data_IF_174279595687
#
_entry.id   IF_174279595687
#
_cell.length_a   1.000
_cell.length_b   1.000
_cell.length_c   1.000
_cell.angle_alpha   90.00
_cell.angle_beta   90.00
_cell.angle_gamma   90.00
#
_symmetry.space_group_name_H-M   'P 1'
#
loop_
_entity.id
_entity.type
_entity.pdbx_description
1 polymer ?
#
# COMPACT_ATOMS: atom_id res chain seq x y z
N UNK A 1 22.41 -4.38 -10.71
CA UNK A 1 21.03 -4.88 -9.48
C UNK A 1 19.89 -4.99 -9.94
N UNK A 2 18.74 -5.43 -9.72
CA UNK A 2 17.23 -5.13 -10.46
C UNK A 2 16.92 -4.94 -9.22
N UNK A 3 15.71 -3.75 -9.17
CA UNK A 3 15.06 -2.93 -7.68
C UNK A 3 13.15 -3.71 -8.49
N UNK A 4 12.35 -4.10 -7.72
CA UNK A 4 10.80 -4.07 -8.32
C UNK A 4 10.34 -3.35 -7.34
N UNK A 5 9.15 -2.75 -7.98
CA UNK A 5 8.11 -1.95 -7.74
C UNK A 5 7.12 -2.52 -7.88
N UNK A 6 6.08 -2.43 -6.93
CA UNK A 6 4.59 -3.17 -6.86
C UNK A 6 3.62 -2.22 -6.38
N UNK A 7 2.58 -1.90 -6.42
CA UNK A 7 1.44 -1.50 -5.43
C UNK A 7 0.26 -2.45 -5.67
N UNK A 8 -0.89 -2.00 -5.44
CA UNK A 8 -2.51 -2.42 -5.70
C UNK A 8 -2.48 -3.72 -5.35
N UNK A 9 -1.64 -4.50 -4.95
CA UNK A 9 -2.08 -5.95 -5.01
C UNK A 9 -3.35 -6.67 -4.60
N UNK A 10 -3.86 -6.04 -3.24
CA UNK A 10 -5.19 -6.43 -2.92
C UNK A 10 -5.57 -7.80 -2.67
N UNK A 11 -4.33 -8.14 -1.86
CA UNK A 11 -4.32 -9.57 -1.37
C UNK A 11 -5.82 -10.00 -0.43
N UNK A 12 -6.55 -10.87 -0.39
CA UNK A 12 -7.65 -11.04 -0.47
C UNK A 12 -7.96 -12.89 0.08
N UNK A 13 -8.51 -13.45 0.96
CA UNK A 13 -9.46 -14.72 0.74
C UNK A 13 -9.99 -14.96 -0.45
N UNK A 14 -10.65 -14.17 -0.97
CA UNK A 14 -11.54 -14.29 -2.18
C UNK A 14 -10.93 -14.36 -3.34
N UNK A 15 -9.89 -13.62 -3.41
CA UNK A 15 -8.88 -13.62 -4.45
C UNK A 15 -7.69 -14.91 -4.89
N UNK A 16 -8.10 -16.07 -4.73
CA UNK A 16 -6.60 -16.91 -4.75
C UNK A 16 -6.01 -17.10 -5.80
N UNK A 17 -6.72 -16.75 -6.78
CA UNK A 17 -5.62 -16.56 -8.16
C UNK A 17 -4.64 -15.28 -8.22
N UNK A 18 -4.76 -14.27 -7.72
CA UNK A 18 -4.21 -12.86 -7.55
C UNK A 18 -2.97 -13.83 -6.47
N UNK A 19 -3.63 -14.32 -5.40
CA UNK A 19 -2.68 -14.64 -4.54
C UNK A 19 -1.60 -15.42 -4.72
N UNK A 20 -1.78 -16.58 -5.66
CA UNK A 20 -0.78 -17.38 -6.50
C UNK A 20 -0.15 -16.70 -7.05
N UNK A 21 -0.51 -15.77 -8.02
CA UNK A 21 0.59 -15.28 -8.58
C UNK A 21 1.19 -14.20 -8.20
N UNK A 22 0.64 -13.51 -6.86
CA UNK A 22 1.72 -12.97 -5.95
C UNK A 22 3.32 -14.20 -5.47
N UNK A 23 2.35 -15.08 -4.86
CA UNK A 23 3.47 -15.85 -4.42
C UNK A 23 4.34 -16.42 -5.58
N UNK A 24 3.92 -16.46 -6.48
CA UNK A 24 4.12 -17.19 -7.20
C UNK A 24 5.78 -15.77 -8.37
N UNK A 25 5.18 -14.88 -8.07
CA UNK A 25 6.70 -13.55 -8.37
C UNK A 25 7.46 -13.32 -7.05
N UNK A 26 7.15 -13.45 -6.33
CA UNK A 26 8.11 -13.76 -4.84
C UNK A 26 9.05 -15.01 -4.95
N UNK A 27 8.23 -15.85 -5.84
CA UNK A 27 9.36 -17.20 -5.59
C UNK A 27 10.35 -16.99 -7.15
N UNK A 28 9.84 -16.61 -8.14
CA UNK A 28 10.76 -16.38 -9.26
C UNK A 28 11.61 -15.36 -9.23
N UNK A 29 11.07 -14.06 -8.46
CA UNK A 29 12.33 -12.94 -8.86
C UNK A 29 13.11 -13.36 -7.58
N UNK A 30 12.65 -13.62 -6.54
CA UNK A 30 14.14 -13.75 -5.49
C UNK A 30 15.55 -13.73 -5.73
N UNK A 31 15.71 -14.74 -6.81
CA UNK A 31 17.06 -15.08 -7.27
C UNK A 31 17.73 -13.29 -7.80
N UNK A 32 17.07 -12.85 -8.42
CA UNK A 32 17.10 -11.82 -9.74
C UNK A 32 16.60 -10.60 -8.86
N UNK A 33 16.17 -10.46 -8.07
CA UNK A 33 15.41 -9.37 -7.49
C UNK A 33 16.81 -8.58 -6.22
N UNK A 34 16.94 -7.60 -6.19
CA UNK A 34 18.04 -6.83 -5.24
C UNK A 34 17.41 -6.50 -4.31
N UNK A 35 16.27 -5.69 -4.48
CA UNK A 35 15.19 -5.03 -3.79
C UNK A 35 13.96 -5.21 -4.12
N UNK A 36 12.80 -5.23 -3.20
CA UNK A 36 11.68 -5.13 -3.91
C UNK A 36 10.52 -4.15 -2.46
N UNK A 37 9.97 -2.85 -3.78
CA UNK A 37 9.16 -1.57 -2.94
C UNK A 37 8.09 -2.14 -3.20
N UNK A 38 6.77 -2.07 -2.53
CA UNK A 38 5.76 -2.29 -2.18
C UNK A 38 5.57 -1.00 -1.72
N UNK A 39 4.36 -0.35 -2.55
CA UNK A 39 3.70 1.32 -2.57
C UNK A 39 2.73 0.95 -1.81
N UNK A 40 2.30 0.10 -1.31
CA UNK A 40 0.66 0.31 -0.52
C UNK A 40 -0.22 -0.81 -1.20
N UNK A 41 -1.54 -1.02 -0.53
CA UNK A 41 -2.37 -1.99 -0.71
C UNK A 41 -1.87 -2.87 -1.36
N UNK A 42 -1.19 -3.47 -0.24
CA UNK A 42 -0.70 -4.94 -0.46
C UNK A 42 -2.10 -6.11 -0.19
N UNK A 43 -2.47 -5.74 1.09
CA UNK A 43 -3.72 -6.40 1.24
C UNK A 43 -5.03 -5.67 0.93
N UNK A 44 -6.33 -6.19 0.40
CA UNK A 44 -7.22 -5.53 0.24
C UNK A 44 -7.71 -4.83 1.60
N UNK A 45 -7.78 -5.16 2.70
CA UNK A 45 -8.08 -4.83 3.68
C UNK A 45 -7.07 -5.21 5.21
N UNK A 46 -6.92 -4.06 6.26
CA UNK A 46 -6.23 -4.58 7.21
C UNK A 46 -6.64 -4.00 8.30
N UNK A 47 -6.88 -4.95 9.60
CA UNK A 47 -8.10 -4.42 10.56
C UNK A 47 -6.95 -4.55 11.64
N UNK A 48 -5.35 -4.43 11.55
CA UNK A 48 -4.36 -5.06 12.74
C UNK A 48 -4.08 -6.18 12.46
N UNK A 49 -2.56 -5.61 12.96
CA UNK A 49 -1.32 -6.95 13.13
C UNK A 49 -1.63 -8.26 14.19
N UNK A 50 -3.16 -8.44 15.15
CA UNK A 50 -3.35 -9.63 15.73
C UNK A 50 -4.67 -10.21 15.00
N UNK A 51 -5.61 -9.70 13.69
CA UNK A 51 -5.79 -9.93 13.09
C UNK A 51 -4.79 -11.42 12.11
N UNK A 52 -5.31 -12.86 12.57
CA UNK A 52 -5.14 -13.90 11.98
C UNK A 52 -5.63 -14.64 11.45
N UNK A 53 -5.71 -15.15 10.22
CA UNK A 53 -6.12 -16.33 9.57
C UNK A 53 -4.82 -16.96 8.71
N UNK A 54 -5.70 -18.17 8.17
CA UNK A 54 -4.51 -18.98 7.17
C UNK A 54 -4.19 -18.38 6.03
N UNK A 55 -5.09 -17.60 5.88
CA UNK A 55 -4.56 -16.85 4.41
C UNK A 55 -3.53 -16.07 4.89
N UNK A 56 -3.83 -15.18 5.57
CA UNK A 56 -2.12 -14.02 6.26
C UNK A 56 -1.38 -14.68 6.87
N UNK A 57 -1.47 -15.74 7.18
CA UNK A 57 -0.11 -16.76 7.82
C UNK A 57 0.61 -16.95 6.66
N UNK A 58 -0.64 -17.69 6.15
CA UNK A 58 0.51 -17.98 4.60
C UNK A 58 1.33 -17.43 3.88
N UNK A 59 0.49 -16.00 3.16
CA UNK A 59 1.39 -14.63 2.98
C UNK A 59 2.55 -14.00 3.77
N UNK A 60 2.41 -14.03 5.18
CA UNK A 60 3.50 -13.65 5.91
C UNK A 60 4.63 -15.06 5.73
N UNK A 61 4.47 -16.04 5.92
CA UNK A 61 5.35 -17.12 5.48
C UNK A 61 6.15 -17.17 4.47
N UNK A 62 5.45 -16.98 3.44
CA UNK A 62 6.06 -16.39 1.82
C UNK A 62 7.16 -15.44 1.52
N UNK A 63 6.37 -14.46 2.27
CA UNK A 63 7.26 -12.89 2.07
C UNK A 63 8.37 -12.97 3.61
N UNK A 64 8.32 -13.75 5.23
CA UNK A 64 9.70 -14.15 5.45
C UNK A 64 9.97 -14.85 4.99
N UNK A 65 9.99 -15.93 3.98
CA UNK A 65 10.46 -16.55 2.93
C UNK A 65 11.46 -15.86 1.83
N UNK A 66 10.74 -15.35 1.12
CA UNK A 66 11.41 -14.13 0.24
C UNK A 66 12.50 -13.15 0.99
N UNK A 67 12.02 -12.65 2.48
CA UNK A 67 13.30 -11.35 3.12
C UNK A 67 14.48 -12.06 3.59
N UNK A 68 14.50 -13.67 3.51
CA UNK A 68 15.39 -14.42 4.53
C UNK A 68 16.56 -14.73 3.55
N UNK A 69 17.82 -14.14 3.32
CA UNK A 69 18.51 -14.41 2.96
C UNK A 69 17.70 -14.09 1.36
N UNK A 70 17.36 -13.08 1.19
CA UNK A 70 16.66 -13.01 -0.29
C UNK A 70 16.95 -11.08 -0.10
N UNK A 71 16.05 -10.41 -1.02
CA UNK A 71 16.11 -9.46 -1.37
C UNK A 71 16.32 -8.31 -0.06
N UNK A 72 16.31 -7.25 0.29
CA UNK A 72 15.81 -5.73 0.88
C UNK A 72 14.29 -5.67 0.65
N UNK A 73 13.52 -6.02 1.14
CA UNK A 73 11.89 -5.71 0.96
C UNK A 73 11.48 -4.46 1.63
N UNK A 74 10.83 -3.82 0.97
CA UNK A 74 10.23 -2.30 1.59
C UNK A 74 8.66 -1.96 1.52
N UNK A 75 8.05 -2.02 2.55
CA UNK A 75 6.18 -1.46 2.37
C UNK A 75 6.46 -0.03 2.50
N UNK A 76 5.24 0.81 2.16
CA UNK A 76 4.77 1.97 2.55
C UNK A 76 3.22 1.58 2.48
N UNK A 77 2.34 2.37 3.34
CA UNK A 77 0.87 2.32 3.92
C UNK A 77 0.63 2.53 2.48
N UNK A 78 -0.68 1.86 2.17
CA UNK A 78 -1.68 2.61 1.76
C UNK A 78 -2.88 2.71 1.95
N UNK A 79 -3.68 3.06 1.49
CA UNK A 79 -5.55 3.61 1.95
C UNK A 79 -6.04 2.00 2.66
N UNK A 80 -6.00 0.68 2.32
CA UNK A 80 -6.27 -0.60 2.74
C UNK A 80 -5.71 -1.02 3.59
N UNK A 81 -3.96 -0.80 3.84
CA UNK A 81 -3.42 -1.47 5.30
C UNK A 81 -2.44 -0.38 5.61
N UNK A 82 -2.99 0.41 6.04
CA UNK A 82 -2.22 2.04 7.09
C UNK A 82 -1.93 1.20 8.51
N UNK A 83 -2.85 0.15 9.06
CA UNK A 83 -2.36 -0.37 10.22
C UNK A 83 -1.95 -1.57 10.24
N UNK A 84 -1.12 -2.02 8.88
CA UNK A 84 0.22 -2.77 9.04
C UNK A 84 1.30 -2.03 10.41
N UNK A 85 1.59 -3.01 11.19
CA UNK A 85 2.58 -2.45 12.67
C UNK A 85 4.00 -3.57 12.37
N UNK A 86 4.13 -2.57 13.86
CA UNK A 86 5.59 -3.75 14.24
C UNK A 86 5.66 -5.81 13.83
N UNK A 87 4.44 -6.06 14.42
CA UNK A 87 4.19 -7.25 14.44
C UNK A 87 4.41 -7.97 13.11
N UNK A 88 3.54 -7.37 12.22
CA UNK A 88 3.75 -7.72 10.89
C UNK A 88 5.00 -7.51 10.49
N UNK A 89 5.77 -6.45 10.55
CA UNK A 89 7.02 -6.45 9.80
C UNK A 89 8.27 -7.28 10.28
N UNK A 90 7.89 -7.45 11.66
CA UNK A 90 9.09 -8.77 12.53
C UNK A 90 8.31 -9.68 11.65
N UNK A 91 7.43 -10.52 11.58
CA UNK A 91 6.92 -11.60 11.23
C UNK A 91 7.74 -11.96 9.43
N UNK A 92 7.47 -10.70 8.87
CA UNK A 92 8.24 -10.80 7.42
C UNK A 92 9.95 -10.47 6.85
N UNK A 93 9.85 -9.72 7.99
CA UNK A 93 11.35 -9.44 7.62
C UNK A 93 11.08 -8.17 6.69
N UNK A 94 9.85 -7.10 6.52
CA UNK A 94 10.04 -6.30 5.74
C UNK A 94 10.04 -5.18 6.62
N UNK A 95 10.56 -4.06 5.54
CA UNK A 95 11.05 -2.36 6.49
C UNK A 95 10.08 -1.66 6.02
N UNK A 96 9.35 -0.92 7.01
CA UNK A 96 8.62 0.12 6.59
C UNK A 96 8.86 1.37 6.21
N UNK A 97 8.51 2.01 5.07
CA UNK A 97 8.85 3.58 4.76
C UNK A 97 7.78 4.41 4.69
N UNK A 98 8.06 6.04 5.52
CA UNK A 98 7.35 6.97 5.21
C UNK A 98 6.87 7.23 3.82
N UNK A 99 5.50 7.41 3.79
CA UNK A 99 5.17 7.95 2.48
C UNK A 99 4.77 9.64 2.38
N UNK A 100 5.33 10.09 1.50
CA UNK A 100 6.31 9.81 0.52
C UNK A 100 7.93 9.72 0.90
N UNK A 101 8.72 8.36 0.24
CA UNK A 101 9.93 8.28 0.12
C UNK A 101 10.91 8.84 -0.92
N UNK A 102 12.19 9.24 -0.63
CA UNK A 102 12.80 9.57 -1.25
C UNK A 102 13.83 8.41 -1.92
N UNK A 103 14.79 7.72 -2.78
CA UNK A 103 16.25 7.03 -3.09
C UNK A 103 16.39 7.64 -3.82
N UNK A 104 18.19 7.23 -3.61
CA UNK A 104 19.12 7.24 -5.24
C UNK A 104 19.56 5.66 -5.46
N UNK A 105 18.77 5.88 -7.10
CA UNK A 105 19.22 4.35 -8.11
C UNK A 105 19.78 4.99 -9.18
N UNK A 106 21.03 4.73 -9.68
CA UNK A 106 21.50 4.57 -10.69
C UNK A 106 22.00 6.25 -11.33
N UNK A 107 22.54 6.99 -9.69
CA UNK A 107 22.56 8.22 -9.72
C UNK A 107 21.05 9.43 -10.32
N UNK A 108 20.02 8.41 -10.17
CA UNK A 108 18.62 8.97 -10.24
C UNK A 108 18.44 9.16 -8.48
N UNK A 109 17.61 10.38 -8.69
CA UNK A 109 16.75 10.77 -7.73
C UNK A 109 15.20 10.34 -7.81
N UNK A 110 15.10 9.28 -7.60
CA UNK A 110 13.38 8.54 -7.49
C UNK A 110 12.83 9.07 -5.92
N UNK A 111 11.15 9.49 -6.42
CA UNK A 111 10.69 9.66 -5.37
C UNK A 111 9.40 8.43 -5.47
N UNK A 112 9.08 7.97 -4.09
CA UNK A 112 8.28 6.49 -3.99
C UNK A 112 6.75 7.06 -3.56
N UNK A 113 5.86 6.65 -3.67
CA UNK A 113 4.86 7.13 -3.02
C UNK A 113 3.63 6.51 -3.40
N UNK A 114 2.60 6.07 -2.34
CA UNK A 114 1.12 5.15 -2.44
C UNK A 114 0.59 5.98 -3.82
N UNK A 115 0.13 7.30 -3.25
CA UNK A 115 -0.24 8.12 -4.27
C UNK A 115 -1.93 9.20 -3.94
N UNK A 116 -2.33 8.28 -2.35
CA UNK A 116 -3.75 8.43 -2.44
C UNK A 116 -3.68 9.64 -1.89
N UNK A 117 -2.90 10.63 -1.15
CA UNK A 117 -2.99 11.65 -0.77
C UNK A 117 -3.07 13.00 -1.92
N UNK A 118 -2.86 12.43 -3.32
CA UNK A 118 -2.60 13.54 -4.07
C UNK A 118 -3.97 13.55 -4.91
N UNK A 119 -4.98 12.54 -4.64
CA UNK A 119 -6.35 12.53 -5.06
C UNK A 119 -6.72 13.81 -4.55
N UNK A 120 -6.76 15.66 -4.45
CA UNK A 120 -6.76 16.27 -3.75
C UNK A 120 -8.37 17.03 -4.07
N UNK A 121 -9.04 15.76 -5.34
CA UNK A 121 -10.08 16.66 -5.57
C UNK A 121 -11.34 15.90 -5.33
N UNK A 122 -11.16 14.88 -4.49
CA UNK A 122 -11.95 13.69 -3.81
C UNK A 122 -11.76 14.15 -2.37
N UNK A 123 -12.46 15.71 -1.96
CA UNK A 123 -12.31 16.43 -0.96
C UNK A 123 -13.10 15.55 0.53
N UNK A 124 -14.13 14.36 0.03
CA UNK A 124 -14.49 13.39 1.02
C UNK A 124 -14.01 12.31 1.16
N UNK A 125 -12.96 11.64 0.68
CA UNK A 125 -12.24 10.76 0.55
C UNK A 125 -10.86 11.86 1.37
N UNK A 126 -10.17 12.41 1.12
CA UNK A 126 -9.27 13.14 1.59
C UNK A 126 -9.63 13.60 3.31
N UNK A 127 -11.14 14.46 3.43
CA UNK A 127 -11.26 14.21 4.79
C UNK A 127 -11.10 13.01 5.48
N UNK A 128 -11.54 11.63 5.08
CA UNK A 128 -11.73 10.13 5.56
C UNK A 128 -10.52 10.18 5.58
N UNK A 129 -8.98 9.73 4.90
CA UNK A 129 -8.26 10.02 5.17
C UNK A 129 -7.29 10.22 6.07
N UNK A 130 -7.61 11.38 6.09
CA UNK A 130 -6.88 12.47 7.24
C UNK A 130 -7.51 11.68 8.63
N UNK A 131 -8.70 11.24 9.26
CA UNK A 131 -9.05 10.90 9.92
C UNK A 131 -8.89 9.80 11.05
N UNK A 132 -9.11 8.94 9.21
CA UNK A 132 -8.41 7.50 9.87
C UNK A 132 -6.68 7.03 10.14
N UNK A 133 -6.38 8.25 9.33
CA UNK A 133 -4.56 8.20 9.78
C UNK A 133 -4.34 8.96 11.13
N UNK A 134 -5.15 9.52 12.08
CA UNK A 134 -4.89 10.00 12.93
C UNK A 134 -4.46 9.33 14.04
N UNK A 135 -3.99 9.38 14.76
CA UNK A 135 -3.22 8.10 16.21
C UNK A 135 -4.60 7.88 17.08
N UNK A 136 -5.17 8.63 17.35
CA UNK A 136 -6.37 8.71 18.50
C UNK A 136 -7.78 8.10 17.89
N UNK A 137 -7.64 7.76 16.41
CA UNK A 137 -8.54 6.91 15.49
C UNK A 137 -8.19 5.66 15.44
N UNK A 138 -6.71 5.47 15.05
CA UNK A 138 -6.15 4.48 15.31
C UNK A 138 -6.40 3.43 16.48
N UNK A 139 -5.71 4.07 17.85
CA UNK A 139 -6.08 3.31 18.91
C UNK A 139 -7.29 3.46 19.34
N UNK A 140 -8.10 4.30 19.20
CA UNK A 140 -9.68 3.46 19.26
C UNK A 140 -10.22 2.32 18.48
N UNK A 141 -9.99 2.32 17.29
CA UNK A 141 -10.27 1.33 15.92
C UNK A 141 -9.77 -0.07 16.56
N UNK A 142 -8.22 0.20 17.44
CA UNK A 142 -7.56 -1.27 17.64
C UNK A 142 -8.09 -1.55 18.66
N UNK A 143 -8.58 -0.91 19.96
CA UNK A 143 -9.08 -1.28 21.48
C UNK A 143 -10.04 -2.50 20.97
N UNK A 144 -11.03 -2.53 19.64
CA UNK A 144 -12.19 -3.11 19.31
C UNK A 144 -12.12 -4.57 19.45
N UNK A 145 -12.60 -5.21 19.55
CA UNK A 145 -12.79 -6.57 19.19
C UNK A 145 -12.73 -6.76 18.05
N UNK A 146 -12.07 -8.50 16.86
CA UNK A 146 -11.97 -8.10 15.64
C UNK A 146 -12.89 -8.16 15.13
N UNK A 147 -14.24 -9.06 15.87
CA UNK A 147 -15.67 -8.66 15.12
C UNK A 147 -15.90 -7.46 15.10
N UNK A 148 -15.83 -6.62 15.79
CA UNK A 148 -16.45 -5.48 16.01
C UNK A 148 -15.24 -4.34 14.59
N UNK A 149 -14.26 -4.65 14.73
CA UNK A 149 -13.17 -3.86 13.76
C UNK A 149 -13.55 -4.64 12.35
N UNK A 150 -13.70 -5.60 12.00
CA UNK A 150 -14.57 -6.47 10.66
C UNK A 150 -15.92 -5.91 10.12
N UNK A 151 -16.51 -5.86 11.27
CA UNK A 151 -17.84 -5.01 10.82
C UNK A 151 -17.59 -3.15 10.27
N UNK A 152 -16.70 -2.72 11.10
CA UNK A 152 -16.12 -1.14 10.58
C UNK A 152 -15.76 -1.29 9.45
N UNK A 153 -14.73 -1.94 9.32
CA UNK A 153 -14.28 -2.21 8.16
C UNK A 153 -15.17 -2.52 6.76
N UNK A 154 -15.71 -3.69 6.95
CA UNK A 154 -17.00 -3.55 6.00
C UNK A 154 -17.40 -2.89 5.80
N UNK A 155 -17.96 -2.30 6.89
CA UNK A 155 -19.60 -0.62 6.13
C UNK A 155 -18.36 0.33 5.44
N UNK A 156 -16.95 1.31 6.34
CA UNK A 156 -16.65 2.09 5.61
C UNK A 156 -16.15 1.16 4.19
N UNK A 157 -15.86 -0.05 3.78
CA UNK A 157 -15.63 -0.20 2.06
C UNK A 157 -17.09 -0.06 1.80
N UNK A 158 -17.86 -0.39 1.87
CA UNK A 158 -19.54 -0.35 1.32
C UNK A 158 -19.37 1.08 1.06
N UNK A 159 -19.44 1.74 1.61
CA UNK A 159 -19.81 3.06 2.01
C UNK A 159 -18.67 3.83 0.89
N UNK A 160 -17.37 3.75 1.08
CA UNK A 160 -16.49 4.01 -0.36
C UNK A 160 -16.66 3.68 -1.25
N UNK A 161 -16.95 2.01 -1.81
CA UNK A 161 -17.51 1.83 -3.00
C UNK A 161 -18.90 2.45 -3.52
N UNK A 162 -19.96 2.77 -2.66
CA UNK A 162 -20.76 3.07 -3.06
C UNK A 162 -20.99 5.13 -3.75
N UNK A 163 -19.42 5.21 -3.05
CA UNK A 163 -19.30 6.75 -2.90
C UNK A 163 -18.36 7.04 -4.29
N UNK A 164 -17.45 5.58 -4.77
CA UNK A 164 -16.70 5.99 -5.95
C UNK A 164 -17.92 5.65 -7.26
N UNK A 165 -18.85 4.96 -7.20
CA UNK A 165 -19.80 4.59 -8.16
C UNK A 165 -20.27 5.59 -8.79
N UNK A 166 -20.71 6.66 -7.94
CA UNK A 166 -21.21 8.02 -8.40
C UNK A 166 -19.97 8.96 -8.62
N UNK A 167 -18.65 8.85 -8.60
CA UNK A 167 -17.45 9.96 -8.83
C UNK A 167 -17.47 9.97 -10.61
N UNK A 168 -16.92 10.46 -10.99
CA UNK A 168 -16.00 11.06 -12.47
C UNK A 168 -14.82 10.58 -12.21
N UNK A 169 -14.38 10.05 -13.31
CA UNK A 169 -12.63 9.35 -13.13
C UNK A 169 -11.83 10.83 -12.70
N UNK A 170 -11.99 11.66 -13.29
CA UNK A 170 -11.09 13.02 -13.38
C UNK A 170 -11.47 13.05 -11.23
N UNK A 171 -12.36 13.10 -10.35
CA UNK A 171 -12.05 13.77 -9.37
C UNK A 171 -11.37 12.15 -8.60
N UNK A 172 -11.90 11.18 -9.05
CA UNK A 172 -10.67 9.76 -8.48
C UNK A 172 -8.98 9.66 -8.91
N UNK A 173 -8.82 10.37 -9.44
CA UNK A 173 -7.30 10.67 -10.03
C UNK A 173 -6.66 11.27 -8.98
N UNK A 174 -5.14 11.22 -9.80
CA UNK A 174 -4.08 12.17 -9.04
C UNK A 174 -4.40 13.65 -9.43
N UNK A 175 -4.88 14.60 -8.46
CA UNK A 175 -5.02 16.07 -8.95
C UNK A 175 -3.23 16.47 -9.56
N UNK A 176 -3.64 17.52 -10.57
CA UNK A 176 -2.18 17.44 -11.67
C UNK A 176 -1.58 18.85 -10.36
N UNK A 177 -2.13 19.58 -10.16
CA UNK A 177 -1.47 20.36 -9.19
C UNK A 177 -0.81 20.00 -8.02
N UNK A 178 -1.51 18.62 -7.45
CA UNK A 178 -0.50 18.28 -6.26
C UNK A 178 0.43 17.66 -6.84
N UNK A 179 0.46 16.88 -8.12
CA UNK A 179 1.46 16.11 -8.34
C UNK A 179 2.64 17.40 -8.91
N UNK A 180 2.55 18.41 -9.28
CA UNK A 180 3.13 19.60 -9.97
C UNK A 180 3.63 19.73 -8.14
N UNK A 181 2.99 20.22 -7.61
CA UNK A 181 3.48 20.73 -5.89
C UNK A 181 4.77 19.42 -5.56
N UNK A 182 4.08 18.37 -5.62
CA UNK A 182 5.28 17.32 -5.10
C UNK A 182 6.76 17.14 -5.86
N UNK A 183 6.79 17.00 -7.33
CA UNK A 183 7.72 17.13 -8.10
C UNK A 183 8.45 18.73 -7.68
N UNK A 184 8.46 19.52 -7.53
CA UNK A 184 8.40 20.78 -6.97
C UNK A 184 9.21 21.17 -5.70
N UNK A 185 8.63 20.11 -4.87
CA UNK A 185 9.02 20.32 -3.28
C UNK A 185 10.59 19.10 -3.43
N UNK A 186 10.53 17.96 -4.18
CA UNK A 186 11.16 16.99 -3.81
C UNK A 186 12.38 17.19 -5.32
N UNK A 187 11.91 17.67 -5.97
CA UNK A 187 12.76 17.64 -7.81
C UNK A 187 13.43 16.39 -8.16
N UNK A 188 12.64 14.85 -7.79
CA UNK A 188 12.90 13.71 -8.31
C UNK A 188 13.20 13.73 -9.92
N UNK A 189 14.25 13.18 -10.27
CA UNK A 189 14.64 12.68 -11.94
C UNK A 189 13.09 11.98 -12.31
N UNK A 190 12.80 10.98 -11.08
CA UNK A 190 11.77 9.70 -11.48
C UNK A 190 10.74 9.79 -9.82
N UNK A 191 9.34 10.09 -10.50
CA UNK A 191 8.12 9.55 -9.69
C UNK A 191 7.39 8.22 -9.93
N UNK A 192 7.42 7.59 -8.51
CA UNK A 192 6.46 6.16 -8.92
C UNK A 192 5.74 6.56 -8.08
N UNK A 193 4.46 6.25 -8.65
CA UNK A 193 3.20 6.22 -7.17
C UNK A 193 2.04 5.05 -8.02
N UNK A 194 1.10 4.49 -6.86
CA UNK A 194 0.56 3.94 -6.62
C UNK A 194 -1.23 4.36 -6.95
N UNK A 195 -1.76 3.88 -6.62
CA UNK A 195 -3.49 4.09 -5.71
C UNK A 195 -4.50 3.94 -6.76
N UNK A 196 -4.22 4.93 -8.38
CA UNK A 196 -5.17 5.16 -9.08
C UNK A 196 -5.54 3.65 -9.64
N UNK A 197 -4.62 2.63 -9.81
CA UNK A 197 -4.92 1.53 -10.98
C UNK A 197 -4.72 1.87 -12.44
N UNK A 198 -4.33 3.04 -12.54
CA UNK A 198 -4.05 3.73 -14.27
C UNK A 198 -2.55 3.27 -14.62
N UNK A 199 -1.97 2.53 -14.83
CA UNK A 199 -0.63 2.20 -15.34
C UNK A 199 -0.43 3.18 -16.61
N UNK A 200 0.49 4.36 -16.15
CA UNK A 200 0.85 5.30 -16.96
C UNK A 200 2.01 5.73 -17.08
N UNK A 201 3.05 5.79 -17.84
CA UNK A 201 3.93 6.91 -17.83
C UNK A 201 3.56 8.52 -18.19
N UNK A 202 4.17 9.28 -17.24
CA UNK A 202 4.41 10.43 -18.06
C UNK A 202 5.55 11.27 -18.13
N UNK A 203 5.83 11.79 -19.01
CA UNK A 203 6.89 12.49 -19.64
C UNK A 203 6.87 14.29 -19.23
#
# INVERSE_FOLDING_TARGET
MTSFFISDIHLSESNNKLSSAFINFLKDSKQSCSQLFILGDLFEVWIGDDYETSFINNIKSELLNFTTNGPDTFLMHGNRDFLISEKFLTDTGIKLLPDPFEITMHNKKVLLSHGDFLCTDDVDYINFRNQVRDKAWQDNFLSKSIEERSEIASKLRSDSNDATQDKSIEITDVNESSVKKIIGDYSPDIFIHGHTHRPNIHE
#
